data_IF_242958111171
#
_entry.id   IF_242958111171
#
_cell.length_a   1.000
_cell.length_b   1.000
_cell.length_c   1.000
_cell.angle_alpha   90.00
_cell.angle_beta   90.00
_cell.angle_gamma   90.00
#
_symmetry.space_group_name_H-M   'P 1'
#
loop_
_entity.id
_entity.type
_entity.pdbx_description
1 polymer ?
#
# COMPACT_ATOMS: atom_id res chain seq x y z
N UNK A 1 -8.79 -2.81 -5.58
CA UNK A 1 -8.90 -1.69 -6.25
C UNK A 1 -8.07 -1.10 -7.37
N UNK A 2 -9.30 -0.73 -8.40
CA UNK A 2 -8.82 -0.73 -9.80
C UNK A 2 -8.34 1.09 -9.82
N UNK A 3 -7.60 1.27 -9.49
CA UNK A 3 -6.91 2.50 -10.09
C UNK A 3 -7.50 2.99 -11.35
N UNK A 4 -8.28 3.97 -11.29
CA UNK A 4 -9.03 4.59 -12.35
C UNK A 4 -7.80 5.25 -13.94
N UNK A 5 -7.93 4.68 -14.67
CA UNK A 5 -6.56 5.01 -15.69
C UNK A 5 -6.97 5.83 -16.70
N UNK A 6 -8.83 6.29 -16.43
CA UNK A 6 -9.18 6.92 -17.68
C UNK A 6 -8.64 8.50 -17.34
N UNK A 7 -8.02 9.20 -16.75
CA UNK A 7 -6.96 10.36 -16.57
C UNK A 7 -5.78 10.25 -17.97
N UNK A 8 -5.54 8.74 -18.00
CA UNK A 8 -4.35 8.49 -19.14
C UNK A 8 -4.33 8.01 -20.38
N UNK A 9 -6.26 8.29 -20.93
CA UNK A 9 -6.62 8.17 -21.77
C UNK A 9 -6.04 8.52 -22.90
N UNK A 10 -5.14 9.82 -22.81
CA UNK A 10 -4.58 10.68 -23.96
C UNK A 10 -3.18 9.95 -24.12
N UNK A 11 -2.74 9.14 -23.20
CA UNK A 11 -1.40 8.73 -23.62
C UNK A 11 -1.56 7.11 -24.21
N UNK A 12 -1.26 6.54 -24.91
CA UNK A 12 -1.40 5.57 -26.19
C UNK A 12 -0.95 4.86 -26.11
N UNK A 13 0.64 4.65 -24.86
CA UNK A 13 1.04 3.38 -25.14
C UNK A 13 0.85 3.14 -23.12
N UNK A 14 -0.59 3.08 -22.54
CA UNK A 14 -0.54 3.08 -21.05
C UNK A 14 -1.12 1.63 -21.18
N UNK A 15 -0.94 0.76 -20.72
CA UNK A 15 -1.55 -0.31 -20.24
C UNK A 15 -2.29 -0.36 -19.34
N UNK A 16 -3.01 -1.09 -18.75
CA UNK A 16 -3.74 -1.31 -17.38
C UNK A 16 -3.38 -2.86 -16.75
N UNK A 17 -2.79 -3.29 -16.01
CA UNK A 17 -2.71 -4.44 -16.07
C UNK A 17 -3.18 -4.72 -14.48
N UNK A 18 -4.70 -5.26 -14.70
CA UNK A 18 -5.68 -5.49 -14.03
C UNK A 18 -6.07 -6.64 -12.85
N UNK A 19 -5.43 -6.51 -11.95
CA UNK A 19 -5.72 -8.24 -10.89
C UNK A 19 -7.07 -8.46 -10.45
N UNK A 20 -7.42 -8.96 -11.16
CA UNK A 20 -8.86 -9.41 -10.66
C UNK A 20 -9.05 -10.58 -9.52
N UNK A 21 -10.15 -10.70 -9.08
CA UNK A 21 -9.66 -12.10 -8.09
C UNK A 21 -9.92 -12.97 -8.44
N UNK A 22 -9.32 -13.86 -9.71
CA UNK A 22 -8.93 -14.47 -10.26
C UNK A 22 -7.60 -15.24 -9.85
N UNK A 23 -6.77 -14.45 -10.06
CA UNK A 23 -5.32 -14.97 -9.10
C UNK A 23 -5.60 -15.69 -7.56
N UNK A 24 -6.62 -14.86 -7.02
CA UNK A 24 -7.06 -14.71 -5.11
C UNK A 24 -7.74 -16.80 -5.71
N UNK A 25 -8.70 -16.59 -6.60
CA UNK A 25 -9.24 -18.35 -6.95
C UNK A 25 -8.40 -19.20 -7.07
N UNK A 26 -7.13 -19.02 -7.59
CA UNK A 26 -6.30 -19.94 -8.10
C UNK A 26 -5.03 -20.56 -7.06
N UNK A 27 -4.94 -18.91 -6.17
CA UNK A 27 -3.89 -19.16 -5.03
C UNK A 27 -5.04 -20.24 -3.77
N UNK A 28 -5.88 -19.80 -4.04
CA UNK A 28 -6.83 -21.16 -2.24
C UNK A 28 -6.84 -22.42 -3.48
N UNK A 29 -6.77 -22.57 -4.03
CA UNK A 29 -6.74 -23.75 -4.97
C UNK A 29 -5.19 -24.51 -4.45
N UNK A 30 -4.16 -23.45 -4.94
CA UNK A 30 -2.87 -24.07 -4.88
C UNK A 30 -2.58 -23.95 -3.58
N UNK A 31 -3.46 -23.26 -2.59
CA UNK A 31 -2.99 -23.56 -0.82
C UNK A 31 -3.70 -23.92 0.17
N UNK A 32 -4.57 -25.02 -0.43
CA UNK A 32 -5.38 -25.66 0.13
C UNK A 32 -5.54 -26.02 1.54
N UNK A 33 -6.74 -25.06 2.35
CA UNK A 33 -6.44 -24.87 3.85
C UNK A 33 -6.32 -23.84 4.20
N UNK A 34 -6.21 -22.90 3.88
CA UNK A 34 -5.50 -21.59 3.60
C UNK A 34 -7.13 -20.59 3.78
N UNK A 35 -7.99 -20.59 4.62
CA UNK A 35 -8.86 -19.70 4.84
C UNK A 35 -9.89 -20.52 3.58
N UNK A 36 -11.29 -20.59 4.37
CA UNK A 36 -12.92 -21.30 3.43
C UNK A 36 -13.14 -20.14 2.74
N UNK A 37 -12.62 -19.63 1.59
CA UNK A 37 -13.38 -18.15 0.72
C UNK A 37 -14.55 -19.14 -0.72
N UNK A 38 -15.22 -19.54 0.45
CA UNK A 38 -16.78 -19.64 -0.30
C UNK A 38 -17.65 -18.19 -0.61
N UNK A 39 -17.98 -17.81 -1.65
CA UNK A 39 -18.69 -16.48 -1.29
C UNK A 39 -20.17 -17.67 -1.61
N UNK A 40 -20.52 -18.11 -0.31
CA UNK A 40 -21.91 -19.22 0.30
C UNK A 40 -22.61 -18.61 -0.90
N UNK A 41 -23.88 -19.37 -1.34
CA UNK A 41 -24.93 -18.52 -1.90
C UNK A 41 -25.92 -18.24 -0.94
N UNK A 42 -25.55 -18.42 0.11
CA UNK A 42 -26.33 -17.56 1.30
C UNK A 42 -25.88 -15.76 1.37
N UNK A 43 -24.42 -16.13 1.36
CA UNK A 43 -23.64 -14.71 1.48
C UNK A 43 -24.16 -14.01 0.04
N UNK A 44 -24.36 -14.11 -0.93
CA UNK A 44 -24.42 -13.61 -1.76
C UNK A 44 -26.42 -13.04 -2.13
N UNK A 45 -26.92 -14.14 -1.61
CA UNK A 45 -28.54 -14.43 -1.37
C UNK A 45 -28.45 -12.87 0.03
N UNK A 46 -27.92 -12.97 1.25
CA UNK A 46 -28.03 -11.70 1.61
C UNK A 46 -27.78 -10.35 1.54
N UNK A 47 -26.76 -10.81 0.67
CA UNK A 47 -26.35 -9.35 0.13
C UNK A 47 -26.91 -8.72 -0.45
N UNK A 48 -27.87 -9.41 -1.52
CA UNK A 48 -28.59 -8.84 -2.78
C UNK A 48 -29.63 -8.35 -2.01
N UNK A 49 -30.39 -9.25 -0.51
CA UNK A 49 -31.77 -8.66 0.18
C UNK A 49 -31.04 -7.57 0.85
N UNK A 50 -30.01 -7.31 1.37
CA UNK A 50 -29.64 -6.01 2.18
C UNK A 50 -29.05 -4.61 1.05
N UNK A 51 -28.52 -5.14 -0.13
CA UNK A 51 -28.34 -4.00 -0.93
C UNK A 51 -30.10 -3.48 -1.58
N UNK A 52 -30.74 -4.81 -2.04
CA UNK A 52 -32.20 -4.19 -1.96
C UNK A 52 -33.02 -2.98 -0.97
N UNK A 53 -32.94 -3.89 0.06
CA UNK A 53 -33.60 -2.64 1.31
C UNK A 53 -32.47 -1.49 1.27
N UNK A 54 -31.70 -1.50 1.58
CA UNK A 54 -30.79 -0.30 1.33
C UNK A 54 -31.19 0.76 0.21
N UNK A 55 -31.87 0.45 -1.29
CA UNK A 55 -31.91 1.44 -2.28
C UNK A 55 -33.48 1.18 -1.89
N UNK A 56 -34.49 0.33 -1.35
CA UNK A 56 -35.60 0.83 -1.28
C UNK A 56 -36.12 1.63 0.10
N UNK A 57 -35.24 1.91 0.85
CA UNK A 57 -35.54 2.58 1.76
C UNK A 57 -35.30 3.67 2.01
N UNK A 58 -36.32 4.75 2.81
CA UNK A 58 -36.29 6.10 2.95
C UNK A 58 -34.94 6.88 3.30
N UNK A 59 -34.60 7.87 3.28
CA UNK A 59 -32.77 8.25 3.12
C UNK A 59 -32.69 8.16 4.45
N UNK A 60 -33.44 8.77 5.71
CA UNK A 60 -33.06 8.39 7.26
C UNK A 60 -32.59 7.11 7.86
N UNK A 61 -33.34 6.26 7.00
CA UNK A 61 -33.16 4.86 7.15
C UNK A 61 -31.47 4.14 7.08
N UNK A 62 -31.20 4.48 5.43
CA UNK A 62 -30.02 4.31 5.04
C UNK A 62 -28.80 4.00 5.40
N UNK A 63 -28.53 5.27 6.30
CA UNK A 63 -27.60 5.03 6.74
C UNK A 63 -27.39 3.70 8.41
N UNK A 64 -28.44 3.58 8.44
CA UNK A 64 -28.79 2.21 9.47
C UNK A 64 -28.23 0.89 8.63
N UNK A 65 -28.87 1.02 7.63
CA UNK A 65 -28.78 -0.41 6.64
C UNK A 65 -27.48 -0.31 6.51
N UNK A 66 -26.64 0.67 5.93
CA UNK A 66 -25.32 0.84 5.58
C UNK A 66 -24.44 0.44 6.14
N UNK A 67 -24.60 1.02 7.89
CA UNK A 67 -23.47 0.49 9.02
C UNK A 67 -21.88 0.44 8.73
N UNK A 68 -21.96 1.85 8.21
CA UNK A 68 -20.07 2.41 7.39
C UNK A 68 -19.43 0.82 6.57
N UNK A 69 -20.66 0.57 5.22
CA UNK A 69 -20.13 -0.45 4.70
C UNK A 69 -20.24 -2.06 4.83
N UNK A 70 -20.67 -2.26 6.34
CA UNK A 70 -20.91 -3.60 6.86
C UNK A 70 -22.23 -4.25 6.24
N UNK A 71 -23.15 -3.60 5.95
CA UNK A 71 -24.89 -3.89 6.16
C UNK A 71 -25.18 -5.32 7.28
N UNK A 72 -24.37 -5.28 8.22
CA UNK A 72 -24.56 -5.93 9.41
C UNK A 72 -24.57 -7.64 8.86
N UNK A 73 -23.21 -7.39 8.30
CA UNK A 73 -22.72 -8.59 8.17
C UNK A 73 -21.62 -9.06 9.57
N UNK A 74 -21.95 -10.02 9.92
CA UNK A 74 -21.11 -10.58 10.87
C UNK A 74 -19.79 -11.61 10.72
N UNK A 75 -19.66 -11.40 9.06
CA UNK A 75 -17.69 -11.56 8.85
C UNK A 75 -17.02 -10.58 8.11
N UNK A 76 -17.20 -9.85 9.46
CA UNK A 76 -16.10 -8.55 8.95
C UNK A 76 -14.75 -9.01 9.25
N UNK A 77 -14.06 -10.11 10.18
CA UNK A 77 -12.84 -10.80 9.72
C UNK A 77 -12.75 -11.40 8.65
N UNK A 78 -13.35 -11.88 8.00
CA UNK A 78 -13.36 -12.64 6.46
C UNK A 78 -13.14 -11.45 5.37
N UNK A 79 -13.81 -10.80 5.80
CA UNK A 79 -13.46 -9.64 4.57
C UNK A 79 -12.21 -8.84 4.74
N UNK A 80 -11.80 -8.64 5.81
CA UNK A 80 -10.15 -8.43 5.91
C UNK A 80 -9.10 -9.05 4.97
N UNK A 81 -9.42 -10.28 6.21
CA UNK A 81 -8.91 -11.54 5.20
C UNK A 81 -8.60 -11.52 4.11
N UNK A 82 -9.55 -11.75 3.22
CA UNK A 82 -9.76 -11.93 1.84
C UNK A 82 -8.93 -10.48 0.85
N UNK A 83 -9.40 -9.64 1.74
CA UNK A 83 -8.45 -8.15 0.92
C UNK A 83 -7.26 -8.28 0.96
N UNK A 84 -6.44 -8.85 2.26
CA UNK A 84 -5.37 -9.42 2.73
C UNK A 84 -4.82 -9.97 1.45
N UNK A 85 -5.63 -11.48 1.48
CA UNK A 85 -4.90 -12.83 0.58
C UNK A 85 -5.00 -12.39 -0.70
N UNK A 86 -6.16 -11.44 -1.23
CA UNK A 86 -6.06 -11.11 -2.80
C UNK A 86 -4.91 -10.24 -3.10
N UNK A 87 -4.36 -9.68 -1.87
CA UNK A 87 -2.79 -8.32 -2.32
C UNK A 87 -2.04 -9.59 -2.31
N UNK A 88 -1.81 -10.32 -1.01
CA UNK A 88 -0.38 -10.99 -0.92
C UNK A 88 -0.45 -12.06 -2.07
N UNK A 89 -1.81 -12.76 -2.89
CA UNK A 89 -2.02 -13.75 -4.07
C UNK A 89 -0.63 -13.00 -5.10
N UNK A 90 -1.49 -11.98 -5.25
CA UNK A 90 -0.66 -11.18 -6.10
C UNK A 90 0.84 -10.82 -6.23
N UNK A 91 1.33 -10.64 -5.29
CA UNK A 91 2.56 -10.53 -4.79
C UNK A 91 3.13 -12.30 -4.79
N UNK A 92 2.80 -12.76 -4.46
CA UNK A 92 3.11 -14.51 -4.69
C UNK A 92 3.08 -14.83 -5.97
N UNK A 93 2.32 -14.42 -6.82
CA UNK A 93 2.30 -14.85 -8.58
C UNK A 93 3.11 -13.93 -8.65
N UNK A 94 3.56 -12.99 -8.31
CA UNK A 94 4.34 -12.10 -9.59
C UNK A 94 5.60 -12.85 -10.31
N UNK A 95 5.88 -13.71 -10.13
CA UNK A 95 6.96 -14.05 -10.97
C UNK A 95 5.90 -14.93 -12.59
N UNK A 96 5.19 -15.45 -11.69
CA UNK A 96 4.14 -15.92 -13.27
C UNK A 96 3.94 -14.75 -13.83
N UNK A 97 3.47 -13.66 -13.20
CA UNK A 97 2.65 -12.47 -14.12
C UNK A 97 3.45 -11.49 -14.65
N UNK A 98 5.11 -12.03 -14.37
CA UNK A 98 6.27 -10.98 -15.50
C UNK A 98 6.54 -11.80 -16.31
N UNK A 99 6.16 -11.25 -17.85
CA UNK A 99 6.73 -12.02 -19.13
C UNK A 99 7.91 -10.72 -19.64
N UNK A 100 8.66 -11.06 -19.59
CA UNK A 100 10.18 -10.66 -20.70
C UNK A 100 10.09 -10.69 -22.10
N UNK A 101 9.71 -9.48 -22.45
CA UNK A 101 9.99 -9.19 -23.62
C UNK A 101 10.88 -8.98 -24.38
N UNK A 102 11.32 -9.04 -25.69
CA UNK A 102 12.42 -9.06 -26.23
C UNK A 102 12.60 -7.71 -27.05
N UNK A 103 11.67 -6.90 -27.05
CA UNK A 103 11.70 -5.73 -27.54
C UNK A 103 12.23 -4.72 -26.64
N UNK A 104 13.28 -4.05 -27.22
CA UNK A 104 14.01 -2.54 -27.06
C UNK A 104 13.55 -1.66 -26.16
N UNK A 105 12.06 -1.59 -26.30
CA UNK A 105 11.28 -0.15 -25.96
C UNK A 105 11.39 0.27 -23.93
N UNK A 106 11.53 1.08 -23.56
CA UNK A 106 12.23 1.22 -22.20
C UNK A 106 10.11 1.52 -21.61
N UNK A 107 9.87 0.73 -20.44
CA UNK A 107 9.25 0.27 -19.78
C UNK A 107 8.86 1.46 -18.29
N UNK A 108 7.95 1.68 -17.98
CA UNK A 108 7.48 2.37 -16.43
C UNK A 108 6.36 1.34 -16.34
N UNK A 109 6.99 0.56 -15.34
CA UNK A 109 5.86 0.22 -14.24
C UNK A 109 5.54 0.19 -13.07
N UNK A 110 4.42 1.03 -12.65
CA UNK A 110 3.57 1.42 -11.46
C UNK A 110 3.12 0.11 -11.15
N UNK A 111 3.06 -0.41 -9.72
CA UNK A 111 2.29 -1.08 -8.45
C UNK A 111 2.05 -1.10 -7.74
N UNK A 112 0.91 -1.00 -6.94
CA UNK A 112 0.41 -0.36 -6.13
C UNK A 112 -0.06 -1.64 -5.53
N UNK A 113 0.12 -2.27 -3.95
CA UNK A 113 -0.44 -3.09 -3.37
C UNK A 113 -0.51 -2.91 -1.63
N UNK A 114 -1.82 -3.15 -1.09
CA UNK A 114 -2.41 -3.27 -0.33
C UNK A 114 -2.24 -4.25 1.03
N UNK A 115 -1.43 -5.21 0.85
CA UNK A 115 -1.48 -6.34 1.75
C UNK A 115 -0.26 -5.66 3.55
N UNK A 116 -0.12 -4.71 3.28
CA UNK A 116 0.55 -4.36 4.55
C UNK A 116 -0.13 -3.50 5.02
N UNK A 117 -1.88 -2.68 4.11
CA UNK A 117 -2.51 -2.24 5.04
C UNK A 117 -3.41 -3.01 6.35
N UNK A 118 -3.77 -4.08 6.20
CA UNK A 118 -4.59 -4.90 7.10
C UNK A 118 -3.49 -6.05 7.68
N UNK A 119 -3.21 -5.81 8.96
CA UNK A 119 -2.24 -6.47 9.70
C UNK A 119 -2.54 -7.78 10.12
N UNK A 120 -1.77 -8.88 9.85
CA UNK A 120 -2.06 -10.18 9.93
C UNK A 120 -0.85 -11.03 10.49
N UNK A 121 -1.07 -11.89 11.09
CA UNK A 121 0.48 -12.99 11.47
C UNK A 121 0.28 -13.78 10.57
N UNK A 122 1.72 -14.02 10.20
CA UNK A 122 1.85 -15.18 8.96
C UNK A 122 2.95 -15.95 9.65
N UNK A 123 2.65 -17.24 8.71
CA UNK A 123 4.14 -18.31 9.32
C UNK A 123 5.28 -17.71 9.16
N UNK A 124 6.09 -18.04 10.19
CA UNK A 124 7.54 -17.93 9.87
C UNK A 124 8.14 -19.20 9.38
N UNK A 125 9.37 -19.32 9.10
CA UNK A 125 10.14 -18.15 8.71
C UNK A 125 9.77 -17.11 7.12
N UNK A 126 9.36 -17.79 6.48
CA UNK A 126 8.85 -17.47 5.34
C UNK A 126 7.78 -15.84 5.14
N UNK A 127 7.26 -16.51 6.10
CA UNK A 127 6.23 -15.30 6.51
C UNK A 127 4.67 -15.43 5.92
N UNK A 128 4.24 -16.50 5.09
CA UNK A 128 2.99 -17.03 4.58
C UNK A 128 2.03 -17.47 5.61
N UNK A 129 0.86 -16.83 4.50
CA UNK A 129 -0.60 -17.44 5.08
C UNK A 129 -0.88 -18.78 5.56
N UNK A 130 -1.46 -18.77 6.71
CA UNK A 130 -2.04 -20.41 7.35
C UNK A 130 -3.08 -20.60 7.86
N UNK A 131 -3.55 -21.61 7.74
CA UNK A 131 -4.67 -21.77 8.72
C UNK A 131 -4.43 -21.92 10.20
N UNK A 132 -2.92 -22.43 10.43
CA UNK A 132 -3.06 -22.06 11.91
C UNK A 132 -1.35 -21.96 12.14
N UNK A 133 -0.92 -20.21 12.92
CA UNK A 133 -0.07 -19.57 13.09
C UNK A 133 0.79 -20.42 14.53
N UNK A 134 1.91 -21.36 14.44
CA UNK A 134 2.54 -21.96 14.94
C UNK A 134 4.26 -21.18 15.49
N UNK A 135 4.55 -20.50 14.56
CA UNK A 135 5.76 -20.06 14.55
C UNK A 135 5.68 -18.69 13.90
N UNK A 136 6.34 -17.46 14.70
CA UNK A 136 6.21 -16.21 14.34
C UNK A 136 7.23 -15.26 13.88
N UNK A 137 8.45 -16.11 13.97
CA UNK A 137 9.78 -15.90 13.72
C UNK A 137 10.68 -15.59 15.30
N UNK A 138 12.00 -14.85 15.19
CA UNK A 138 12.66 -15.05 16.47
C UNK A 138 12.95 -13.05 16.53
N UNK A 139 12.56 -12.45 15.81
CA UNK A 139 12.23 -10.93 15.72
C UNK A 139 12.34 -10.08 17.16
N UNK A 140 12.65 -9.57 17.50
CA UNK A 140 12.12 -8.64 18.41
C UNK A 140 10.12 -8.29 18.21
N UNK A 141 9.89 -8.02 17.08
CA UNK A 141 8.73 -7.66 16.61
C UNK A 141 7.73 -8.56 15.96
N UNK A 142 8.35 -9.80 16.51
CA UNK A 142 7.60 -11.02 16.07
C UNK A 142 6.22 -11.40 16.55
N UNK A 143 6.00 -10.35 17.54
CA UNK A 143 4.35 -10.02 18.44
C UNK A 143 3.34 -9.64 17.24
N UNK A 144 4.39 -8.41 16.38
CA UNK A 144 3.53 -7.02 15.84
C UNK A 144 2.64 -7.90 14.40
N UNK A 145 1.48 -7.95 14.15
CA UNK A 145 0.53 -8.66 12.68
C UNK A 145 1.25 -7.68 11.74
N UNK A 146 1.36 -5.89 12.34
CA UNK A 146 1.93 -5.13 10.89
C UNK A 146 3.35 -5.35 10.50
N UNK A 147 4.10 -5.92 11.49
CA UNK A 147 5.27 -6.66 11.32
C UNK A 147 5.75 -7.57 10.23
N UNK A 148 4.50 -8.96 10.46
CA UNK A 148 4.13 -10.15 9.95
C UNK A 148 3.75 -9.96 8.48
N UNK A 149 2.71 -8.93 8.65
CA UNK A 149 2.52 -8.71 6.76
C UNK A 149 2.88 -8.61 6.21
N UNK A 150 4.09 -7.41 6.58
CA UNK A 150 5.67 -6.35 6.30
C UNK A 150 6.41 -7.47 5.70
N UNK A 151 6.61 -7.84 6.35
CA UNK A 151 7.63 -9.34 6.33
C UNK A 151 7.40 -10.03 4.66
N UNK A 152 5.62 -10.71 4.89
CA UNK A 152 5.39 -11.66 3.92
C UNK A 152 5.07 -10.67 2.62
N UNK A 153 5.24 -9.20 2.84
CA UNK A 153 5.07 -8.99 1.53
C UNK A 153 7.00 -8.41 1.28
N UNK A 154 7.69 -8.25 1.93
CA UNK A 154 9.08 -7.74 1.55
C UNK A 154 9.85 -9.29 1.00
N UNK A 155 9.23 -10.45 1.30
CA UNK A 155 10.02 -11.85 0.87
C UNK A 155 9.42 -12.04 -0.36
N UNK A 156 8.20 -12.23 -0.90
CA UNK A 156 7.12 -12.24 -1.95
C UNK A 156 8.39 -11.01 -3.05
N UNK A 157 8.30 -10.16 -2.78
CA UNK A 157 9.29 -8.83 -3.37
C UNK A 157 10.72 -9.33 -3.77
N UNK A 158 10.92 -9.76 -2.56
CA UNK A 158 12.68 -10.25 -2.78
C UNK A 158 12.84 -11.46 -3.37
N UNK A 159 11.77 -12.23 -3.40
CA UNK A 159 12.03 -13.18 -4.42
C UNK A 159 11.68 -12.79 -6.29
N UNK A 160 10.64 -11.86 -5.89
CA UNK A 160 10.19 -11.62 -7.55
C UNK A 160 11.74 -10.57 -8.53
N UNK A 161 12.75 -9.47 -7.38
CA UNK A 161 13.57 -9.27 -7.45
C UNK A 161 14.66 -9.89 -7.71
N UNK A 162 14.84 -10.70 -7.31
CA UNK A 162 15.68 -12.06 -7.46
C UNK A 162 15.40 -13.12 -8.79
N UNK A 163 14.28 -13.04 -9.62
CA UNK A 163 13.58 -13.14 -10.54
C UNK A 163 14.23 -12.55 -11.65
N UNK A 164 13.59 -11.28 -11.29
CA UNK A 164 14.41 -9.92 -11.97
C UNK A 164 16.07 -10.30 -12.27
N UNK A 165 16.79 -10.73 -11.69
CA UNK A 165 18.06 -10.68 -11.77
C UNK A 165 18.79 -12.19 -12.21
N UNK A 166 18.19 -13.09 -12.53
CA UNK A 166 18.67 -14.34 -12.79
C UNK A 166 17.55 -13.97 -14.51
N UNK A 167 16.82 -13.42 -14.85
CA UNK A 167 16.42 -12.88 -15.98
C UNK A 167 17.10 -11.91 -16.60
N UNK A 168 18.36 -11.42 -16.08
CA UNK A 168 18.93 -10.37 -16.74
C UNK A 168 18.75 -8.73 -17.10
N UNK A 169 17.37 -8.53 -16.06
CA UNK A 169 16.86 -7.05 -15.85
C UNK A 169 17.13 -6.50 -14.97
N UNK A 170 17.21 -7.17 -14.25
CA UNK A 170 17.45 -6.12 -12.67
C UNK A 170 18.49 -5.51 -12.92
N UNK A 171 19.84 -5.19 -12.88
CA UNK A 171 20.92 -4.01 -13.41
C UNK A 171 20.22 -3.25 -14.49
N UNK A 172 19.45 -3.41 -15.32
CA UNK A 172 18.52 -2.17 -16.30
C UNK A 172 17.62 -1.33 -15.83
N UNK A 173 17.52 -2.18 -14.34
CA UNK A 173 15.56 -1.68 -13.75
C UNK A 173 16.62 -0.17 -12.34
N UNK A 174 15.54 1.01 -12.67
CA UNK A 174 15.68 1.61 -11.68
C UNK A 174 14.48 1.21 -10.70
N UNK A 175 14.65 0.92 -10.08
CA UNK A 175 13.47 0.65 -8.76
C UNK A 175 13.24 1.44 -7.57
N UNK A 176 11.92 2.46 -7.26
CA UNK A 176 11.29 2.66 -6.20
C UNK A 176 10.40 1.74 -5.46
N UNK A 177 10.79 2.03 -4.11
CA UNK A 177 9.79 1.15 -3.26
C UNK A 177 9.27 2.46 -2.31
N UNK A 178 8.04 2.64 -1.83
CA UNK A 178 7.31 3.63 -1.09
C UNK A 178 6.12 3.38 -0.66
N UNK A 179 5.72 3.74 0.19
CA UNK A 179 4.48 3.82 0.91
C UNK A 179 4.22 5.29 1.27
N UNK A 180 2.32 5.03 0.96
CA UNK A 180 1.91 6.27 1.46
C UNK A 180 2.18 6.87 2.92
N UNK A 181 2.24 5.91 3.71
CA UNK A 181 2.63 6.48 5.33
C UNK A 181 2.79 5.11 5.92
N UNK A 182 3.28 5.07 7.02
CA UNK A 182 3.76 3.86 7.90
C UNK A 182 2.41 3.44 8.84
N UNK A 183 2.56 2.42 9.61
CA UNK A 183 1.46 1.99 10.72
C UNK A 183 2.19 3.09 11.98
N UNK A 184 1.04 3.01 12.99
CA UNK A 184 1.18 2.94 14.11
C UNK A 184 1.56 2.28 14.98
N UNK A 185 2.64 1.56 15.16
CA UNK A 185 3.30 0.67 16.06
C UNK A 185 3.54 1.64 17.24
N UNK A 186 2.64 0.60 18.69
CA UNK A 186 3.00 0.84 19.96
C UNK A 186 4.61 0.94 20.44
N UNK A 187 5.68 0.21 19.29
CA UNK A 187 7.04 0.46 19.89
C UNK A 187 7.47 1.44 19.12
N UNK A 188 8.10 2.38 19.91
CA UNK A 188 8.49 3.24 19.51
C UNK A 188 10.28 3.64 19.78
N UNK A 189 10.62 3.19 18.00
CA UNK A 189 11.72 2.87 17.21
C UNK A 189 12.49 4.63 17.94
N UNK A 190 11.72 5.37 17.97
CA UNK A 190 12.13 7.07 18.01
C UNK A 190 11.74 7.61 19.28
N UNK A 191 12.95 7.74 20.07
CA UNK A 191 12.52 8.86 21.46
C UNK A 191 12.23 10.38 20.92
N UNK A 192 10.89 10.55 20.91
CA UNK A 192 10.26 11.27 20.33
C UNK A 192 9.92 12.30 21.91
N UNK A 193 10.42 13.80 21.47
CA UNK A 193 9.86 14.37 22.61
C UNK A 193 8.47 14.82 23.09
N UNK A 194 8.47 14.52 24.14
CA UNK A 194 7.24 14.68 25.34
C UNK A 194 6.35 15.81 24.72
N UNK A 195 6.65 16.94 23.98
CA UNK A 195 5.45 17.60 23.29
C UNK A 195 5.01 17.10 21.87
N UNK A 196 5.52 15.78 21.33
CA UNK A 196 4.88 15.30 20.66
C UNK A 196 4.43 13.84 20.80
N UNK A 197 3.82 14.12 22.11
CA UNK A 197 3.31 12.43 22.75
C UNK A 197 1.81 12.36 22.05
N UNK A 198 1.24 13.59 21.58
CA UNK A 198 -0.40 13.27 20.57
C UNK A 198 -0.51 12.71 19.43
N UNK A 199 0.65 12.58 18.89
CA UNK A 199 0.95 12.11 17.59
C UNK A 199 1.96 10.77 17.70
N UNK A 200 1.37 9.86 16.72
CA UNK A 200 2.07 8.74 16.49
C UNK A 200 3.33 9.42 15.44
N UNK A 201 4.43 9.49 15.58
CA UNK A 201 5.27 9.87 14.64
C UNK A 201 5.81 8.78 13.82
N UNK A 202 6.01 7.64 14.19
CA UNK A 202 6.00 6.23 13.13
C UNK A 202 5.04 6.65 11.99
N UNK A 203 3.91 6.73 12.15
CA UNK A 203 2.69 7.20 10.85
C UNK A 203 3.41 8.08 9.80
N UNK A 204 4.06 8.88 9.96
CA UNK A 204 4.76 9.75 9.26
C UNK A 204 6.59 9.32 8.49
N UNK A 205 6.41 8.29 9.01
CA UNK A 205 7.81 7.34 8.05
C UNK A 205 7.32 6.25 7.29
N UNK A 206 7.08 6.76 6.16
CA UNK A 206 7.02 5.96 5.21
C UNK A 206 8.36 5.14 5.14
N UNK A 207 7.95 3.84 4.22
CA UNK A 207 9.22 3.35 3.34
C UNK A 207 9.10 4.25 1.99
N UNK A 208 10.86 3.98 2.07
CA UNK A 208 11.37 4.68 0.93
C UNK A 208 12.89 4.19 0.51
N UNK A 209 12.70 3.08 -0.62
CA UNK A 209 13.67 2.67 -1.06
C UNK A 209 14.04 2.31 -2.34
N UNK A 210 15.27 3.09 -2.83
CA UNK A 210 15.75 3.22 -4.04
C UNK A 210 17.12 2.48 -4.67
N UNK A 211 16.79 1.88 -5.76
CA UNK A 211 17.99 1.29 -6.67
C UNK A 211 17.89 1.54 -7.81
N UNK A 212 19.74 2.61 -8.32
CA UNK A 212 19.51 2.80 -9.62
C UNK A 212 19.97 1.99 -10.51
N UNK A 213 20.25 2.21 -11.64
CA UNK A 213 20.68 1.48 -12.83
C UNK A 213 21.80 0.65 -12.45
N UNK A 214 22.16 -0.13 -12.53
CA UNK A 214 23.83 -0.98 -12.49
C UNK A 214 24.20 -1.17 -11.31
N UNK A 215 23.44 -0.48 -10.34
CA UNK A 215 23.67 -0.58 -8.59
C UNK A 215 23.28 -2.20 -8.65
N UNK A 216 24.23 -2.70 -7.54
CA UNK A 216 24.53 -3.55 -6.79
C UNK A 216 25.21 -3.50 -5.28
N UNK A 217 25.05 -4.19 -4.54
CA UNK A 217 26.04 -4.26 -3.26
C UNK A 217 24.59 -4.73 -1.88
N UNK A 218 25.28 -4.16 -0.30
CA UNK A 218 24.40 -4.38 0.17
C UNK A 218 23.72 -3.09 0.57
N UNK A 219 22.35 -2.81 1.15
CA UNK A 219 21.58 -2.36 1.46
C UNK A 219 22.29 -1.06 2.60
N UNK A 220 21.84 -0.22 2.44
CA UNK A 220 22.75 1.30 2.60
C UNK A 220 21.65 2.09 3.42
N UNK A 221 21.36 3.04 4.74
CA UNK A 221 20.94 3.47 4.82
C UNK A 221 21.52 5.07 4.71
N UNK A 222 20.67 5.77 3.91
CA UNK A 222 20.93 7.47 4.02
C UNK A 222 19.87 8.20 5.03
N UNK A 223 20.57 9.07 5.30
CA UNK A 223 19.90 9.66 6.45
C UNK A 223 19.47 11.55 5.87
N UNK A 224 19.64 11.60 4.12
CA UNK A 224 18.84 12.86 4.08
C UNK A 224 17.17 12.67 3.70
N UNK A 225 16.77 13.79 4.38
CA UNK A 225 15.85 14.29 4.32
C UNK A 225 14.69 14.10 3.02
N UNK A 226 13.96 13.35 2.77
CA UNK A 226 13.29 12.61 1.80
C UNK A 226 11.45 12.69 1.92
N UNK A 227 10.92 13.15 1.58
CA UNK A 227 9.42 12.65 1.15
C UNK A 227 9.08 12.23 -0.63
N UNK A 228 8.04 11.84 -0.29
CA UNK A 228 6.87 10.91 -1.54
C UNK A 228 6.93 11.83 -2.36
N UNK A 229 7.11 13.02 -2.22
CA UNK A 229 7.12 14.22 -3.51
C UNK A 229 8.74 14.19 -4.58
N UNK A 230 9.45 13.35 -3.75
CA UNK A 230 10.96 13.36 -4.23
C UNK A 230 10.64 12.41 -5.78
N UNK A 231 9.87 11.25 -5.32
CA UNK A 231 9.74 10.30 -5.92
C UNK A 231 9.70 10.29 -7.76
N UNK A 232 9.04 11.25 -8.21
CA UNK A 232 9.14 11.89 -9.57
C UNK A 232 10.65 12.27 -10.37
N UNK A 233 11.07 13.15 -9.35
CA UNK A 233 12.73 13.64 -9.09
C UNK A 233 13.29 12.43 -9.62
N UNK A 234 13.78 11.49 -8.57
CA UNK A 234 14.34 10.27 -8.57
C UNK A 234 14.30 9.54 -9.87
N UNK A 235 13.05 9.53 -10.22
CA UNK A 235 12.44 8.54 -10.93
C UNK A 235 13.18 8.78 -12.50
N UNK A 236 12.63 9.98 -12.72
CA UNK A 236 13.11 10.43 -13.82
C UNK A 236 14.27 11.33 -14.01
N UNK A 237 15.27 11.82 -13.37
CA UNK A 237 16.44 12.32 -12.96
C UNK A 237 17.44 11.13 -14.56
N UNK A 238 18.28 11.70 -14.70
CA UNK A 238 18.94 11.11 -15.86
C UNK A 238 18.74 10.57 -17.39
N UNK A 239 17.32 10.54 -16.93
CA UNK A 239 15.83 9.97 -18.02
C UNK A 239 15.18 10.71 -19.46
N UNK A 240 14.51 12.04 -17.96
CA UNK A 240 14.05 12.93 -18.88
C UNK A 240 14.72 14.39 -18.12
N UNK A 241 15.07 14.98 -19.38
CA UNK A 241 15.64 16.15 -19.19
C UNK A 241 14.37 17.73 -18.86
N UNK A 242 15.26 18.10 -18.01
CA UNK A 242 13.36 19.31 -17.64
C UNK A 242 12.38 19.28 -17.63
N UNK A 243 12.58 17.38 -17.06
CA UNK A 243 10.79 16.95 -16.81
C UNK A 243 9.82 17.96 -15.90
N UNK A 244 8.56 18.64 -16.16
CA UNK A 244 7.30 19.23 -15.95
C UNK A 244 6.47 18.20 -15.20
N UNK A 245 5.91 18.84 -14.44
CA UNK A 245 4.92 18.35 -13.65
C UNK A 245 3.53 18.55 -15.05
N UNK A 246 3.22 17.68 -15.76
CA UNK A 246 1.80 18.49 -16.68
C UNK A 246 0.40 19.06 -16.09
N UNK A 247 0.41 18.70 -14.72
CA UNK A 247 -0.92 19.24 -13.95
C UNK A 247 -0.95 20.96 -13.44
N UNK A 248 0.58 21.00 -13.03
CA UNK A 248 0.93 22.67 -12.68
C UNK A 248 2.12 23.22 -13.86
N UNK A 249 2.76 22.78 -14.27
CA UNK A 249 3.43 23.59 -15.48
C UNK A 249 4.99 23.74 -15.07
N UNK A 250 5.12 23.40 -13.17
CA UNK A 250 6.40 23.34 -12.64
C UNK A 250 7.61 22.18 -13.27
N UNK A 251 8.43 22.54 -12.90
CA UNK A 251 9.51 21.69 -12.73
C UNK A 251 9.61 20.61 -12.24
N UNK A 252 9.70 19.22 -12.63
CA UNK A 252 10.10 18.25 -11.45
C UNK A 252 11.40 18.30 -10.97
N UNK A 253 11.18 19.01 -9.74
CA UNK A 253 12.85 18.98 -9.07
C UNK A 253 12.38 18.84 -7.60
N UNK A 254 13.57 18.63 -6.56
CA UNK A 254 13.45 18.43 -4.76
C UNK A 254 13.60 19.98 -4.22
N UNK A 255 13.75 21.09 -5.16
CA UNK A 255 14.08 22.38 -4.32
C UNK A 255 13.17 22.70 -3.19
N UNK A 256 11.70 22.47 -3.60
CA UNK A 256 10.90 22.87 -2.35
C UNK A 256 11.26 22.83 -1.23
N UNK A 257 11.62 21.64 -0.79
CA UNK A 257 12.74 20.69 0.24
C UNK A 257 13.92 21.88 0.91
N UNK A 258 14.46 22.28 0.14
CA UNK A 258 15.88 23.02 0.63
C UNK A 258 15.44 23.64 2.01
N UNK A 259 14.64 24.36 1.85
CA UNK A 259 14.03 25.16 3.13
C UNK A 259 13.63 24.38 4.55
N UNK A 260 13.26 22.94 4.35
CA UNK A 260 12.48 22.18 5.06
C UNK A 260 10.68 21.97 4.47
N UNK A 261 10.05 21.00 4.39
CA UNK A 261 8.88 20.92 4.22
C UNK A 261 8.06 21.39 5.57
N UNK A 262 6.79 22.07 5.28
CA UNK A 262 6.15 22.40 6.31
C UNK A 262 4.70 21.39 6.02
N UNK A 263 4.84 20.36 7.13
CA UNK A 263 3.90 19.05 7.21
C UNK A 263 3.15 19.83 8.14
N UNK A 264 1.46 19.43 8.29
CA UNK A 264 0.46 19.29 9.26
C UNK A 264 0.17 18.04 10.21
N UNK A 265 0.71 17.93 11.66
CA UNK A 265 0.41 16.73 12.13
C UNK A 265 -0.81 16.38 12.70
N UNK A 266 -2.10 16.79 11.87
CA UNK A 266 -3.70 17.00 12.60
C UNK A 266 -4.33 15.71 12.43
N UNK A 267 -4.00 14.87 13.38
CA UNK A 267 -4.88 13.57 14.06
C UNK A 267 -6.61 14.26 13.71
N UNK A 268 -7.08 15.18 13.51
CA UNK A 268 -8.41 15.86 13.94
C UNK A 268 -9.12 15.52 12.62
N UNK A 269 -8.54 14.95 11.42
CA UNK A 269 -9.09 14.63 10.30
C UNK A 269 -10.15 13.40 10.62
N UNK A 270 -10.70 13.23 11.30
CA UNK A 270 -11.39 11.73 11.41
C UNK A 270 -12.97 12.40 10.00
N UNK A 271 -13.22 11.42 9.11
CA UNK A 271 -14.14 11.63 8.66
C UNK A 271 -15.84 11.33 9.39
N UNK A 272 -15.60 10.89 9.87
CA UNK A 272 -16.46 9.85 10.91
C UNK A 272 -17.13 11.04 12.01
N UNK A 273 -15.85 12.00 12.67
CA UNK A 273 -16.03 12.71 13.63
C UNK A 273 -16.74 14.07 13.12
N UNK A 274 -17.82 14.25 12.49
CA UNK A 274 -18.27 15.09 11.99
C UNK A 274 -18.87 16.27 13.41
N UNK A 275 -17.85 17.03 13.59
CA UNK A 275 -18.54 17.82 14.54
C UNK A 275 -19.43 18.76 13.62
N UNK A 276 -20.75 19.39 14.43
CA UNK A 276 -21.73 20.06 13.46
C UNK A 276 -20.86 21.31 12.99
N UNK A 277 -19.91 22.02 12.97
CA UNK A 277 -18.83 22.76 13.02
C UNK A 277 -18.52 22.77 11.85
N UNK A 278 -18.19 21.97 10.76
CA UNK A 278 -17.58 21.45 9.59
C UNK A 278 -16.26 22.27 9.76
N UNK A 279 -15.34 22.31 10.88
CA UNK A 279 -14.20 22.66 10.93
C UNK A 279 -12.95 22.08 10.28
N UNK A 280 -12.40 22.89 8.72
CA UNK A 280 -11.65 22.21 8.13
C UNK A 280 -10.17 22.95 8.51
N UNK A 281 -10.36 23.47 9.36
CA UNK A 281 -9.09 24.92 9.89
C UNK A 281 -8.02 23.76 10.80
N UNK A 282 -6.87 23.76 10.11
CA UNK A 282 -5.75 23.11 11.34
C UNK A 282 -5.67 24.66 11.45
N UNK A 283 -4.95 24.67 12.85
CA UNK A 283 -4.78 25.53 14.22
C UNK A 283 -3.10 25.90 13.40
N UNK A 284 -2.73 27.28 13.30
CA UNK A 284 -1.47 27.80 13.06
C UNK A 284 -0.15 26.67 13.81
N UNK A 285 -0.35 26.54 15.39
CA UNK A 285 0.03 25.63 16.13
C UNK A 285 0.18 23.85 15.72
N UNK A 286 -0.51 23.38 14.85
CA UNK A 286 -0.50 22.02 14.22
C UNK A 286 0.36 21.75 12.91
N UNK A 287 1.36 23.10 12.34
CA UNK A 287 2.27 23.04 11.54
C UNK A 287 3.22 22.61 11.58
N UNK A 288 4.16 22.30 11.38
CA UNK A 288 5.72 21.74 11.75
C UNK A 288 6.52 21.97 10.34
N UNK A 289 8.41 22.30 10.80
CA UNK A 289 8.66 22.53 9.51
C UNK A 289 9.63 21.45 10.04
N UNK A 290 9.43 20.21 8.72
CA UNK A 290 10.34 18.71 8.56
C UNK A 290 11.66 19.33 7.91
N UNK A 291 12.80 18.98 8.27
CA UNK A 291 14.16 19.77 7.26
C UNK A 291 15.53 18.30 7.75
#
# INVERSE_FOLDING_TARGET
WIPDISIFKPYPKIESFVTENAYLAQWYKDHQGVGNFTITSDTLKRNMLWYSFFRTSPLILRHVIYESGSYWSTNTQNEDLNKYLGNYAAMDYLKDLTDFSSKTENYFLSFTNNACHTSFALQAPDYVPSAKITDRGNSEYAGDNSYSSMAGVMHRLGEWLEYLKQNGVYENSRILIVSDHSCSSKEKPYKWDEKFSRISPGKYHPIFMFKDFNESGELKTNNDFMTNADSPTILLSGIIENAVNPFTGNPVNSKLKEDGALVTISNLYMPHHFSSKNIFTVKPDDWYRVS
#
